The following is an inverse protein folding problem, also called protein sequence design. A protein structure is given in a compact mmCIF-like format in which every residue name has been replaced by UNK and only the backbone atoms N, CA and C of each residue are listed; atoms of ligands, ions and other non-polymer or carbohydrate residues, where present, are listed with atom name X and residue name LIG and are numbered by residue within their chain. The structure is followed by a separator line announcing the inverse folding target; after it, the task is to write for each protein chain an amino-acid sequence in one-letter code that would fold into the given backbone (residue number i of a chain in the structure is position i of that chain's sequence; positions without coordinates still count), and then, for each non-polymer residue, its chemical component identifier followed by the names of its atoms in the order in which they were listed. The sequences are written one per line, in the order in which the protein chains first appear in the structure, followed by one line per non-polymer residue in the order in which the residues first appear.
data_IF_911099900445
#
_entry.id   IF_911099900445
#
_cell.length_a   1.000
_cell.length_b   1.000
_cell.length_c   1.000
_cell.angle_alpha   90.00
_cell.angle_beta   90.00
_cell.angle_gamma   90.00
#
_symmetry.space_group_name_H-M   'P 1'
#
loop_
_entity.id
_entity.type
_entity.pdbx_description
1 polymer ?
#
# COMPACT_ATOMS: atom_id res chain seq x y z
N UNK A 1 21.22 15.80 -36.26
CA UNK A 1 19.67 15.90 -36.80
C UNK A 1 19.57 13.81 -37.36
N UNK A 2 19.32 13.55 -36.95
CA UNK A 2 18.93 11.89 -37.10
C UNK A 2 17.03 11.81 -36.52
N UNK A 3 16.50 11.45 -37.73
CA UNK A 3 14.96 11.34 -37.61
C UNK A 3 14.99 9.69 -36.96
N UNK A 4 14.04 9.38 -35.52
CA UNK A 4 13.62 8.01 -36.12
C UNK A 4 13.23 7.79 -37.10
N UNK A 5 13.32 6.68 -37.16
CA UNK A 5 11.73 5.86 -38.63
C UNK A 5 11.03 5.43 -37.98
N UNK A 6 10.18 5.51 -37.97
CA UNK A 6 8.56 5.33 -37.88
C UNK A 6 8.65 3.23 -37.58
N UNK A 7 8.54 2.99 -36.33
CA UNK A 7 7.64 1.54 -36.38
C UNK A 7 6.11 1.57 -37.29
N UNK A 8 6.15 0.90 -38.26
CA UNK A 8 4.92 0.77 -39.09
C UNK A 8 4.05 -0.49 -37.80
N UNK A 9 2.82 0.07 -37.69
CA UNK A 9 1.45 -0.51 -37.77
C UNK A 9 1.30 -1.70 -39.05
N UNK A 10 1.69 -2.87 -38.02
CA UNK A 10 0.45 -3.52 -38.75
C UNK A 10 0.39 -5.31 -37.90
N UNK A 11 -0.77 -5.17 -37.23
CA UNK A 11 -0.73 -6.51 -36.39
C UNK A 11 -1.92 -6.34 -35.40
N UNK A 12 -3.35 -6.80 -35.94
CA UNK A 12 -4.10 -6.74 -35.55
C UNK A 12 -4.36 -7.90 -34.17
N UNK A 13 -4.09 -7.48 -32.99
CA UNK A 13 -4.11 -8.11 -31.84
C UNK A 13 -5.21 -7.86 -30.98
N UNK A 14 -6.16 -9.02 -30.77
CA UNK A 14 -7.00 -9.10 -30.11
C UNK A 14 -7.00 -8.71 -28.57
N UNK A 15 -6.36 -7.55 -28.34
CA UNK A 15 -6.56 -6.35 -26.73
C UNK A 15 -7.61 -7.03 -26.57
N UNK A 16 -7.80 -8.14 -25.75
CA UNK A 16 -8.40 -8.06 -24.46
C UNK A 16 -8.97 -9.63 -24.36
N UNK A 17 -8.42 -10.89 -24.27
CA UNK A 17 -9.08 -11.98 -23.94
C UNK A 17 -9.31 -12.32 -22.75
N UNK A 18 -11.11 -12.24 -23.13
CA UNK A 18 -11.73 -12.14 -21.50
C UNK A 18 -12.01 -13.74 -21.68
N UNK A 19 -11.54 -14.24 -20.56
CA UNK A 19 -12.32 -15.48 -20.16
C UNK A 19 -13.40 -15.69 -20.22
N UNK A 20 -14.12 -17.18 -20.08
CA UNK A 20 -15.86 -16.86 -19.95
C UNK A 20 -15.93 -18.31 -18.75
N UNK A 21 -16.65 -18.23 -17.24
CA UNK A 21 -16.80 -19.16 -16.94
C UNK A 21 -18.05 -19.42 -16.65
N UNK A 22 -18.69 -20.36 -16.75
CA UNK A 22 -20.02 -21.16 -16.64
C UNK A 22 -20.23 -21.53 -15.00
N UNK A 23 -20.97 -21.26 -14.84
CA UNK A 23 -21.41 -21.46 -13.26
C UNK A 23 -21.52 -22.70 -12.56
N UNK A 24 -22.13 -23.82 -13.85
CA UNK A 24 -22.29 -25.26 -13.17
C UNK A 24 -20.46 -25.71 -13.45
N UNK A 25 -19.79 -24.92 -14.24
CA UNK A 25 -18.35 -25.69 -14.72
C UNK A 25 -17.48 -25.41 -13.32
N UNK A 26 -18.02 -23.84 -13.25
CA UNK A 26 -17.04 -23.61 -11.82
C UNK A 26 -17.09 -24.00 -10.65
N UNK A 27 -18.53 -24.85 -9.95
CA UNK A 27 -18.87 -25.63 -8.61
C UNK A 27 -18.22 -27.29 -9.15
N UNK A 28 -18.40 -27.46 -10.32
CA UNK A 28 -17.77 -28.87 -10.97
C UNK A 28 -16.12 -29.11 -10.56
N UNK A 29 -15.12 -27.73 -11.03
CA UNK A 29 -14.08 -27.74 -11.43
C UNK A 29 -13.01 -27.93 -10.27
N UNK A 30 -14.00 -27.15 -9.22
CA UNK A 30 -13.14 -26.73 -7.61
C UNK A 30 -13.72 -27.82 -7.25
N UNK A 31 -12.51 -28.37 -6.31
CA UNK A 31 -12.31 -29.64 -4.97
C UNK A 31 -12.90 -29.20 -3.76
N UNK A 32 -13.99 -28.47 -4.23
CA UNK A 32 -14.91 -27.83 -2.77
C UNK A 32 -15.57 -29.21 -1.63
N UNK A 33 -15.61 -28.93 -0.37
CA UNK A 33 -16.66 -29.84 0.25
C UNK A 33 -18.11 -29.27 0.36
N UNK A 34 -18.90 -29.94 0.94
CA UNK A 34 -20.09 -29.76 1.16
C UNK A 34 -20.62 -28.61 1.19
N UNK A 35 -19.93 -28.15 2.43
CA UNK A 35 -20.28 -26.96 3.11
C UNK A 35 -19.83 -25.50 2.26
N UNK A 36 -18.36 -25.65 1.48
CA UNK A 36 -17.87 -24.94 0.35
C UNK A 36 -19.06 -24.59 -0.77
N UNK A 37 -19.25 -25.94 -1.10
CA UNK A 37 -20.61 -25.91 -2.17
C UNK A 37 -21.85 -25.47 -2.02
N UNK A 38 -22.41 -25.92 -0.70
CA UNK A 38 -23.49 -25.17 -0.53
C UNK A 38 -23.61 -23.84 -0.21
N UNK A 39 -22.50 -22.97 -0.08
CA UNK A 39 -22.07 -21.65 0.30
C UNK A 39 -22.44 -20.83 -1.30
N UNK A 40 -21.54 -21.41 -2.17
CA UNK A 40 -21.52 -21.17 -3.61
C UNK A 40 -22.82 -21.30 -4.53
N UNK A 41 -23.50 -22.66 -3.53
CA UNK A 41 -24.85 -22.47 -4.64
C UNK A 41 -26.20 -22.25 -3.78
N UNK A 42 -25.71 -21.68 -2.72
CA UNK A 42 -26.70 -20.75 -1.97
C UNK A 42 -27.25 -19.28 -2.69
N UNK A 43 -28.31 -19.06 -2.10
CA UNK A 43 -28.50 -17.76 -2.52
C UNK A 43 -27.67 -16.55 -3.07
N UNK A 44 -26.70 -16.19 -2.79
CA UNK A 44 -25.66 -15.33 -2.83
C UNK A 44 -24.44 -15.81 -3.95
N UNK A 45 -24.41 -17.24 -4.60
CA UNK A 45 -23.76 -17.85 -5.07
C UNK A 45 -23.89 -17.98 -6.51
N UNK A 46 -23.87 -18.73 -7.03
CA UNK A 46 -23.43 -19.02 -8.82
C UNK A 46 -25.03 -19.65 -9.39
N UNK A 47 -25.43 -20.04 -8.89
CA UNK A 47 -26.31 -21.37 -8.94
C UNK A 47 -27.68 -20.47 -9.30
N UNK A 48 -27.66 -18.78 -9.14
CA UNK A 48 -29.13 -18.41 -8.73
C UNK A 48 -29.42 -17.31 -9.71
N UNK A 49 -28.19 -16.91 -10.60
CA UNK A 49 -28.14 -15.26 -11.24
C UNK A 49 -27.00 -14.50 -10.32
N UNK A 50 -26.52 -14.86 -10.12
CA UNK A 50 -24.72 -13.69 -10.01
C UNK A 50 -24.71 -13.21 -10.88
N UNK A 51 -25.59 -11.99 -11.01
CA UNK A 51 -25.37 -10.91 -11.70
C UNK A 51 -24.75 -9.47 -11.16
N UNK A 52 -23.64 -9.69 -10.77
CA UNK A 52 -22.46 -9.20 -10.57
C UNK A 52 -21.23 -8.29 -11.14
N UNK A 53 -20.30 -8.44 -10.59
CA UNK A 53 -19.19 -7.59 -11.36
C UNK A 53 -18.57 -8.38 -12.44
N UNK A 54 -18.69 -8.00 -13.41
CA UNK A 54 -17.94 -8.64 -14.99
C UNK A 54 -19.11 -10.33 -14.83
N UNK A 55 -20.24 -10.04 -14.69
CA UNK A 55 -20.97 -11.26 -15.33
C UNK A 55 -21.98 -10.70 -16.60
N UNK A 56 -21.81 -12.11 -17.78
CA UNK A 56 -22.01 -11.81 -19.14
C UNK A 56 -23.86 -11.65 -18.91
N UNK A 57 -24.00 -11.08 -20.38
CA UNK A 57 -25.93 -10.99 -20.92
C UNK A 57 -26.68 -12.58 -20.44
N UNK A 58 -26.00 -13.73 -20.74
CA UNK A 58 -26.17 -14.98 -20.54
C UNK A 58 -26.08 -15.48 -19.13
N UNK A 59 -25.37 -14.82 -18.07
CA UNK A 59 -24.77 -15.11 -16.72
C UNK A 59 -23.81 -16.02 -16.99
N UNK A 60 -22.82 -16.12 -17.90
CA UNK A 60 -21.35 -16.52 -17.36
C UNK A 60 -20.72 -15.54 -16.38
N UNK A 61 -19.76 -15.72 -15.63
CA UNK A 61 -18.58 -14.80 -14.73
C UNK A 61 -17.60 -14.70 -16.51
N UNK A 62 -16.71 -13.33 -16.58
CA UNK A 62 -16.14 -13.23 -16.99
C UNK A 62 -14.95 -12.77 -16.84
N UNK A 63 -13.98 -13.32 -16.85
CA UNK A 63 -12.62 -13.13 -16.51
C UNK A 63 -11.85 -12.08 -17.51
N UNK A 64 -11.61 -11.17 -17.20
CA UNK A 64 -10.66 -9.67 -17.92
C UNK A 64 -9.27 -9.64 -17.54
N UNK A 65 -8.77 -9.55 -18.95
CA UNK A 65 -7.06 -9.56 -18.85
C UNK A 65 -6.47 -9.51 -19.95
N UNK A 66 -5.45 -8.83 -20.00
CA UNK A 66 -4.28 -8.75 -21.42
C UNK A 66 -3.83 -9.96 -21.71
N UNK A 67 -3.72 -10.46 -22.94
CA UNK A 67 -2.96 -11.36 -23.55
C UNK A 67 -1.96 -11.24 -24.05
N UNK A 68 -0.60 -11.56 -23.90
CA UNK A 68 0.82 -11.23 -24.76
C UNK A 68 1.49 -12.77 -24.36
N UNK A 69 0.82 -13.11 -25.81
CA UNK A 69 1.34 -14.72 -26.24
C UNK A 69 1.14 -15.55 -25.15
N UNK A 70 1.89 -16.36 -24.25
CA UNK A 70 1.74 -17.47 -23.04
C UNK A 70 1.64 -16.86 -21.96
N UNK A 71 1.65 -14.90 -21.30
CA UNK A 71 2.06 -14.81 -20.71
C UNK A 71 0.06 -14.27 -20.33
N UNK A 72 -0.65 -13.94 -19.30
CA UNK A 72 -1.83 -13.27 -19.37
C UNK A 72 -1.81 -12.14 -18.29
N UNK A 73 -2.25 -11.10 -18.23
CA UNK A 73 -2.08 -10.27 -16.96
C UNK A 73 -3.43 -10.01 -16.58
N UNK A 74 -3.81 -10.42 -15.72
CA UNK A 74 -5.37 -9.85 -14.86
C UNK A 74 -5.14 -9.60 -13.66
N UNK A 75 -6.23 -8.70 -13.45
CA UNK A 75 -6.26 -7.94 -11.70
C UNK A 75 -7.23 -8.89 -11.23
N UNK A 76 -6.93 -9.52 -9.71
CA UNK A 76 -7.73 -9.92 -8.99
C UNK A 76 -8.88 -9.22 -8.72
N UNK A 77 -10.03 -10.08 -8.52
CA UNK A 77 -11.07 -9.50 -7.91
C UNK A 77 -11.31 -8.77 -6.88
N UNK A 78 -12.15 -7.69 -6.68
CA UNK A 78 -12.33 -7.72 -5.05
C UNK A 78 -12.69 -8.24 -3.95
N UNK A 79 -11.97 -8.56 -2.97
CA UNK A 79 -12.94 -9.66 -1.78
C UNK A 79 -14.24 -9.29 -1.91
N UNK A 80 -14.77 -7.84 -1.49
CA UNK A 80 -15.96 -7.53 -0.82
C UNK A 80 -16.50 -6.89 -2.35
N UNK A 81 -17.87 -7.07 -2.13
CA UNK A 81 -19.31 -6.97 -2.75
C UNK A 81 -19.69 -5.32 -2.81
N UNK A 82 -19.09 -4.03 -2.91
CA UNK A 82 -20.07 -2.93 -3.23
C UNK A 82 -21.01 -3.00 -3.30
N UNK A 83 -22.10 -2.51 -2.43
CA UNK A 83 -23.19 -2.57 -2.60
C UNK A 83 -24.57 -3.45 -2.01
N UNK A 84 -23.70 -4.41 -1.09
CA UNK A 84 -24.50 -5.27 -0.31
C UNK A 84 -23.95 -4.72 1.42
N UNK A 85 -24.95 -3.83 2.07
CA UNK A 85 -24.61 -3.24 3.46
C UNK A 85 -24.47 -4.28 4.32
N UNK A 86 -25.88 -5.32 4.31
CA UNK A 86 -25.86 -6.38 4.99
C UNK A 86 -24.92 -7.82 5.24
N UNK A 87 -24.70 -8.11 3.96
CA UNK A 87 -23.49 -8.83 3.57
C UNK A 87 -22.03 -8.41 4.67
N UNK A 88 -22.06 -6.71 4.10
CA UNK A 88 -20.78 -6.01 5.22
C UNK A 88 -20.88 -6.35 6.67
N UNK A 89 -22.28 -5.82 7.08
CA UNK A 89 -22.61 -6.12 8.68
C UNK A 89 -22.65 -7.29 9.57
N UNK A 90 -23.28 -8.40 8.50
CA UNK A 90 -23.57 -9.66 9.37
C UNK A 90 -22.80 -11.07 8.24
N UNK A 91 -22.06 -11.00 7.66
CA UNK A 91 -21.38 -11.54 6.86
C UNK A 91 -19.97 -12.31 7.84
N UNK A 92 -20.10 -12.90 8.91
CA UNK A 92 -18.93 -13.76 9.70
C UNK A 92 -17.60 -14.03 8.40
N UNK A 93 -18.42 -14.52 7.85
CA UNK A 93 -16.98 -15.55 6.93
C UNK A 93 -17.19 -14.77 5.81
N UNK A 94 -15.98 -14.12 5.12
CA UNK A 94 -15.40 -13.11 4.21
C UNK A 94 -15.26 -14.15 2.89
N UNK A 95 -16.33 -15.00 2.57
CA UNK A 95 -16.30 -16.20 1.58
C UNK A 95 -16.38 -15.37 0.63
N UNK A 96 -15.34 -16.19 -0.59
CA UNK A 96 -15.00 -15.85 -2.29
C UNK A 96 -16.37 -15.47 -2.81
N UNK A 97 -17.20 -14.54 -3.36
CA UNK A 97 -18.04 -14.30 -4.67
C UNK A 97 -18.04 -15.22 -5.71
N UNK A 98 -19.20 -15.36 -6.17
CA UNK A 98 -18.81 -15.99 -7.52
C UNK A 98 -17.70 -15.67 -8.63
N UNK A 99 -17.68 -14.77 -9.51
CA UNK A 99 -16.41 -14.12 -9.51
C UNK A 99 -15.29 -13.93 -9.37
N UNK A 100 -14.92 -14.02 -8.22
CA UNK A 100 -13.40 -14.37 -7.58
C UNK A 100 -13.42 -15.85 -7.93
N UNK A 101 -14.07 -16.40 -7.21
CA UNK A 101 -13.63 -18.19 -7.67
C UNK A 101 -13.69 -18.86 -8.97
N UNK A 102 -14.70 -17.82 -9.89
CA UNK A 102 -14.45 -17.93 -11.20
C UNK A 102 -13.16 -17.76 -12.23
N UNK A 103 -12.46 -16.17 -11.56
CA UNK A 103 -11.10 -15.98 -11.48
C UNK A 103 -10.18 -17.26 -11.39
N UNK A 104 -9.94 -18.04 -10.73
CA UNK A 104 -9.19 -18.86 -10.43
C UNK A 104 -9.53 -20.20 -10.68
N UNK A 105 -10.38 -20.50 -11.13
CA UNK A 105 -11.03 -21.60 -11.89
C UNK A 105 -10.38 -21.68 -13.16
N UNK A 106 -10.87 -20.41 -13.66
CA UNK A 106 -10.44 -19.98 -15.17
C UNK A 106 -8.96 -20.39 -15.51
N UNK A 107 -8.39 -19.87 -14.06
CA UNK A 107 -6.75 -19.78 -14.22
C UNK A 107 -6.11 -21.06 -14.51
N UNK A 108 -6.83 -22.12 -13.74
CA UNK A 108 -6.52 -23.63 -13.25
C UNK A 108 -7.01 -24.36 -14.61
N UNK A 109 -8.38 -24.23 -15.13
CA UNK A 109 -8.63 -25.21 -16.00
C UNK A 109 -8.70 -25.14 -17.19
N UNK A 110 -9.21 -23.67 -17.55
CA UNK A 110 -9.17 -22.49 -19.00
C UNK A 110 -7.58 -22.46 -19.18
N UNK A 111 -7.44 -21.62 -18.75
CA UNK A 111 -6.19 -20.83 -19.03
C UNK A 111 -4.92 -22.15 -19.56
N UNK A 112 -4.76 -23.11 -18.01
CA UNK A 112 -4.43 -23.87 -17.81
C UNK A 112 -2.87 -23.39 -17.37
N UNK A 113 -2.73 -22.42 -16.44
CA UNK A 113 -1.75 -21.91 -16.06
C UNK A 113 -0.38 -22.85 -15.25
N UNK A 114 0.61 -22.62 -16.18
CA UNK A 114 2.00 -23.15 -15.42
C UNK A 114 1.80 -22.58 -14.03
N UNK A 115 2.12 -21.33 -13.95
CA UNK A 115 2.30 -20.59 -12.40
C UNK A 115 1.86 -19.37 -12.47
N UNK A 116 1.65 -19.39 -11.35
CA UNK A 116 0.66 -17.94 -10.93
C UNK A 116 1.41 -16.85 -10.30
N UNK A 117 1.86 -15.35 -10.76
CA UNK A 117 2.55 -14.95 -10.52
C UNK A 117 1.53 -13.45 -9.68
N UNK A 118 1.85 -13.15 -8.31
CA UNK A 118 1.33 -12.00 -8.05
C UNK A 118 2.53 -11.13 -7.50
N UNK A 119 2.12 -9.54 -7.78
CA UNK A 119 2.46 -8.56 -7.13
C UNK A 119 1.72 -7.78 -6.40
N UNK A 120 2.89 -7.51 -5.39
CA UNK A 120 2.29 -6.24 -4.46
C UNK A 120 2.53 -6.49 -3.03
N UNK A 121 1.89 -5.58 -2.20
CA UNK A 121 2.42 -5.69 -1.03
C UNK A 121 1.95 -7.21 -0.14
N UNK A 122 0.29 -7.58 -0.63
CA UNK A 122 0.10 -9.22 -0.43
C UNK A 122 -1.08 -9.19 -1.83
N UNK A 123 -1.50 -10.57 -2.10
CA UNK A 123 -2.71 -11.16 -2.42
C UNK A 123 -3.81 -10.86 -1.46
N UNK A 124 -5.49 -11.86 -2.10
CA UNK A 124 -6.34 -11.39 -1.31
C UNK A 124 -6.92 -12.79 -0.73
N UNK A 125 -6.37 -14.00 -1.84
CA UNK A 125 -6.30 -15.21 -1.60
C UNK A 125 -6.28 -15.81 -0.22
N UNK A 126 -4.58 -16.14 0.08
CA UNK A 126 -4.65 -16.34 0.90
C UNK A 126 -5.04 -15.39 2.56
N UNK A 127 -5.77 -14.61 2.47
CA UNK A 127 -7.01 -14.19 3.44
C UNK A 127 -8.04 -14.62 3.83
N UNK A 128 -8.76 -15.70 2.75
CA UNK A 128 -10.00 -15.68 2.31
C UNK A 128 -10.04 -16.80 3.57
N UNK A 129 -11.24 -17.48 4.32
CA UNK A 129 -11.61 -18.02 5.28
C UNK A 129 -10.71 -19.73 5.22
N UNK A 130 -10.59 -20.15 5.86
CA UNK A 130 -9.83 -21.17 6.28
C UNK A 130 -8.96 -21.47 7.60
N UNK A 131 -8.62 -22.58 7.88
CA UNK A 131 -7.59 -23.10 9.34
C UNK A 131 -6.07 -22.10 9.35
N UNK A 132 -5.76 -21.13 9.93
CA UNK A 132 -5.04 -20.24 9.96
C UNK A 132 -3.31 -20.60 10.17
N UNK A 133 -3.23 -22.15 9.84
CA UNK A 133 -2.15 -23.19 10.27
C UNK A 133 -2.56 -24.58 9.63
N UNK A 134 -1.40 -24.68 8.42
CA UNK A 134 -2.08 -25.88 8.04
C UNK A 134 -3.24 -25.95 6.72
N UNK A 135 -3.52 -25.25 5.76
CA UNK A 135 -4.35 -25.32 4.98
C UNK A 135 -5.12 -26.94 5.07
N UNK A 136 -6.44 -27.04 4.78
CA UNK A 136 -6.88 -28.00 4.37
C UNK A 136 -8.15 -28.27 3.58
N UNK A 137 -8.48 -28.70 2.90
CA UNK A 137 -9.82 -28.70 1.54
C UNK A 137 -10.84 -27.73 2.41
N UNK A 138 -10.70 -27.50 3.47
CA UNK A 138 -12.03 -26.39 4.54
C UNK A 138 -11.52 -25.06 3.65
N UNK A 139 -10.23 -24.94 3.22
CA UNK A 139 -9.78 -23.52 3.24
C UNK A 139 -9.76 -23.08 1.98
N UNK A 140 -10.38 -21.89 1.93
CA UNK A 140 -10.78 -21.51 0.28
C UNK A 140 -9.94 -20.87 -0.63
N UNK A 141 -8.17 -20.58 0.13
CA UNK A 141 -6.87 -20.56 -0.39
C UNK A 141 -6.43 -22.02 -0.80
N UNK A 142 -7.41 -22.65 -0.71
CA UNK A 142 -6.30 -24.26 -1.26
C UNK A 142 -7.60 -24.66 -2.16
N UNK A 143 -8.62 -24.63 -2.49
CA UNK A 143 -9.34 -25.12 -2.93
C UNK A 143 -9.28 -23.78 -4.46
N UNK A 144 -9.32 -22.46 -3.96
CA UNK A 144 -8.84 -21.84 -5.49
C UNK A 144 -7.86 -21.81 -6.03
N UNK A 145 -6.34 -22.26 -5.32
CA UNK A 145 -5.14 -22.50 -6.17
C UNK A 145 -4.97 -23.77 -6.37
N UNK A 146 -5.49 -24.59 -5.41
CA UNK A 146 -5.50 -25.56 -5.97
C UNK A 146 -3.76 -26.10 -6.27
N UNK A 147 -3.41 -26.78 -7.48
CA UNK A 147 -2.26 -27.50 -7.50
C UNK A 147 -1.42 -26.04 -8.29
N UNK A 148 -2.09 -25.14 -8.80
CA UNK A 148 -1.14 -23.97 -9.10
C UNK A 148 0.04 -23.76 -8.43
N UNK A 149 1.41 -23.84 -9.10
CA UNK A 149 2.87 -23.05 -8.26
C UNK A 149 2.53 -21.33 -8.01
N UNK A 150 2.24 -20.44 -7.08
CA UNK A 150 1.69 -19.68 -6.69
C UNK A 150 3.12 -19.24 -6.31
N UNK A 151 3.53 -18.02 -7.11
CA UNK A 151 5.08 -17.19 -6.99
C UNK A 151 4.49 -15.82 -6.48
N UNK A 152 5.17 -15.00 -5.54
CA UNK A 152 4.61 -13.84 -5.28
C UNK A 152 6.48 -13.09 -5.04
N UNK A 153 6.09 -12.11 -5.66
CA UNK A 153 7.12 -10.80 -5.66
C UNK A 153 6.62 -9.56 -4.45
N UNK A 154 7.66 -9.70 -3.41
CA UNK A 154 7.47 -9.30 -2.07
C UNK A 154 7.98 -8.29 -1.38
N UNK A 155 7.64 -7.25 -1.03
CA UNK A 155 8.75 -5.94 0.15
C UNK A 155 9.57 -6.97 1.10
N UNK A 156 11.02 -6.98 1.06
CA UNK A 156 11.80 -7.61 1.98
C UNK A 156 11.24 -6.90 3.49
N UNK A 157 10.53 -5.63 3.63
CA UNK A 157 10.29 -5.82 5.02
C UNK A 157 8.72 -5.90 5.64
N UNK A 158 8.02 -6.40 4.74
CA UNK A 158 6.96 -7.21 5.33
C UNK A 158 6.88 -8.70 5.85
N UNK A 159 7.51 -9.15 6.29
CA UNK A 159 7.32 -10.81 6.47
C UNK A 159 6.73 -11.10 7.14
N UNK A 160 5.92 -10.33 7.85
CA UNK A 160 4.56 -10.53 8.84
C UNK A 160 2.95 -11.11 7.92
N UNK A 161 3.35 -10.16 6.45
CA UNK A 161 2.57 -10.59 5.72
C UNK A 161 2.75 -11.96 4.81
N UNK A 162 3.95 -11.50 4.17
CA UNK A 162 4.85 -12.78 3.34
C UNK A 162 4.66 -14.40 4.14
N UNK A 163 4.40 -14.30 5.37
CA UNK A 163 4.56 -15.68 6.19
C UNK A 163 2.68 -16.24 6.03
N UNK A 164 2.31 -15.39 5.58
CA UNK A 164 0.75 -15.60 5.46
C UNK A 164 0.47 -16.31 4.13
N UNK A 165 1.18 -15.43 3.54
CA UNK A 165 1.15 -15.78 1.80
C UNK A 165 1.85 -17.19 1.36
N UNK A 166 3.00 -17.60 2.51
CA UNK A 166 3.71 -19.20 2.29
C UNK A 166 2.80 -20.03 3.13
N UNK A 167 2.28 -19.86 4.14
CA UNK A 167 1.42 -20.58 4.55
C UNK A 167 0.19 -20.84 4.14
N UNK A 168 -0.78 -19.93 3.71
CA UNK A 168 -1.94 -20.31 3.36
C UNK A 168 -1.95 -20.15 1.96
N UNK A 169 -1.19 -20.02 1.10
CA UNK A 169 -0.89 -19.18 -0.28
C UNK A 169 -0.03 -20.62 -1.09
N UNK A 170 0.48 -21.15 -0.43
CA UNK A 170 1.51 -21.82 -1.10
C UNK A 170 2.54 -21.31 -1.59
N UNK A 171 2.87 -20.11 -0.89
CA UNK A 171 3.55 -18.85 -1.69
C UNK A 171 5.21 -18.91 -1.95
N UNK A 172 5.92 -19.16 -3.06
CA UNK A 172 7.18 -19.01 -3.00
C UNK A 172 7.63 -17.54 -3.11
N UNK A 173 8.66 -17.03 -2.47
CA UNK A 173 8.75 -15.57 -2.18
C UNK A 173 9.67 -15.60 -2.80
N UNK A 174 9.66 -14.22 -3.91
CA UNK A 174 10.71 -13.57 -4.84
C UNK A 174 10.83 -12.27 -3.42
N UNK A 175 11.98 -11.91 -2.82
CA UNK A 175 11.76 -10.69 -2.09
C UNK A 175 12.21 -9.67 -2.81
N UNK A 176 12.43 -8.62 -3.23
CA UNK A 176 12.55 -7.15 -3.55
C UNK A 176 12.82 -6.60 -2.74
N UNK A 177 13.84 -5.39 -2.26
CA UNK A 177 14.30 -4.02 -1.56
C UNK A 177 13.40 -3.16 -1.76
N UNK A 178 13.06 -2.96 -0.52
CA UNK A 178 12.05 -1.46 -0.98
C UNK A 178 12.53 -0.24 -1.33
N UNK A 179 11.67 0.86 -1.81
CA UNK A 179 12.22 1.84 -2.31
C UNK A 179 13.62 2.62 -1.74
N UNK A 180 14.12 3.26 -2.43
CA UNK A 180 15.66 4.33 -2.24
C UNK A 180 14.90 5.16 -0.82
N UNK A 181 15.62 5.11 0.71
CA UNK A 181 15.26 5.91 1.24
C UNK A 181 15.88 7.41 1.09
N UNK A 182 15.42 8.96 1.33
CA UNK A 182 16.03 10.29 1.36
C UNK A 182 15.76 10.64 2.55
N UNK A 183 16.59 11.45 3.02
CA UNK A 183 16.48 12.20 4.27
C UNK A 183 14.91 13.08 3.76
N UNK A 184 14.24 13.81 4.94
CA UNK A 184 12.98 14.36 4.57
C UNK A 184 13.43 15.89 4.94
N UNK A 185 14.94 16.03 4.98
CA UNK A 185 15.37 17.67 4.60
C UNK A 185 14.64 18.26 5.66
N UNK A 186 14.73 20.16 5.71
CA UNK A 186 13.80 20.68 5.68
C UNK A 186 13.59 21.63 4.56
N UNK A 187 12.19 21.95 4.41
CA UNK A 187 12.16 23.18 2.87
C UNK A 187 11.46 24.41 3.42
N UNK A 188 11.22 25.47 2.08
CA UNK A 188 10.49 26.83 2.22
C UNK A 188 10.44 27.00 3.91
N UNK A 189 9.58 27.30 4.10
CA UNK A 189 9.38 28.14 6.21
C UNK A 189 9.93 27.06 6.96
N UNK A 190 10.31 25.80 7.00
CA UNK A 190 11.02 25.36 8.06
C UNK A 190 12.74 25.36 7.70
N UNK A 191 13.30 25.30 6.61
CA UNK A 191 14.90 25.98 6.51
C UNK A 191 14.74 27.28 6.58
N UNK A 192 13.69 27.99 6.44
CA UNK A 192 14.11 29.57 6.86
C UNK A 192 14.10 29.59 8.36
N UNK A 193 13.01 28.84 9.06
CA UNK A 193 12.90 28.74 10.51
C UNK A 193 14.15 28.77 11.06
N UNK A 194 14.38 26.92 10.98
CA UNK A 194 15.60 26.39 11.36
C UNK A 194 17.13 27.94 11.50
N UNK A 195 16.79 28.63 10.23
CA UNK A 195 18.07 29.39 10.33
C UNK A 195 17.83 30.65 11.42
N UNK A 196 16.74 31.27 11.24
CA UNK A 196 16.36 32.22 12.22
C UNK A 196 16.56 31.82 13.52
N UNK A 197 15.89 30.84 13.69
CA UNK A 197 16.32 30.45 15.09
C UNK A 197 17.84 30.21 15.65
N UNK A 198 18.21 29.38 14.73
CA UNK A 198 19.82 29.08 14.61
C UNK A 198 20.62 30.30 15.47
N UNK A 199 20.15 31.77 14.00
CA UNK A 199 20.60 33.34 14.50
C UNK A 199 20.30 33.56 16.21
N UNK A 200 18.94 33.20 16.14
CA UNK A 200 18.62 33.75 17.28
C UNK A 200 19.50 33.25 18.64
N UNK A 201 19.51 32.00 18.78
CA UNK A 201 20.34 30.47 19.36
C UNK A 201 21.91 31.12 20.03
N UNK A 202 22.53 31.76 18.83
CA UNK A 202 24.17 32.36 18.71
C UNK A 202 24.19 33.33 20.09
N UNK A 203 23.38 34.44 19.62
CA UNK A 203 23.05 35.82 20.84
C UNK A 203 21.66 36.35 20.86
N UNK A 204 21.14 35.65 22.04
CA UNK A 204 19.94 35.81 22.41
C UNK A 204 19.51 37.42 22.79
N UNK A 205 20.57 37.47 23.37
CA UNK A 205 20.57 39.53 23.64
C UNK A 205 20.40 40.39 22.47
N UNK A 206 21.49 40.25 21.79
CA UNK A 206 21.67 40.79 20.27
C UNK A 206 20.20 40.71 19.45
N UNK A 207 20.01 39.82 19.07
CA UNK A 207 19.11 38.90 18.25
C UNK A 207 17.75 39.07 19.06
N UNK A 208 17.10 39.50 20.12
CA UNK A 208 16.03 39.75 20.68
C UNK A 208 14.78 40.33 19.68
N UNK A 209 14.91 41.05 18.45
CA UNK A 209 14.36 41.31 17.67
C UNK A 209 14.01 40.34 16.87
N UNK A 210 14.59 38.81 16.65
CA UNK A 210 13.90 37.93 16.00
C UNK A 210 12.91 37.20 16.88
N UNK A 211 12.27 37.05 17.59
CA UNK A 211 11.46 36.76 18.66
C UNK A 211 10.12 36.63 17.61
N UNK A 212 9.73 37.95 17.40
CA UNK A 212 8.56 38.38 16.17
C UNK A 212 8.92 37.21 14.95
N UNK A 213 9.99 37.83 13.91
CA UNK A 213 9.77 36.63 13.09
C UNK A 213 9.91 35.04 13.27
N UNK A 214 10.62 34.69 14.03
CA UNK A 214 10.16 33.20 14.87
C UNK A 214 8.98 32.58 14.85
N UNK A 215 8.29 33.52 15.74
CA UNK A 215 6.81 32.75 16.01
C UNK A 215 5.89 33.55 14.51
N UNK A 216 6.64 34.31 13.39
CA UNK A 216 5.57 34.28 12.16
C UNK A 216 5.74 33.05 11.01
N UNK A 217 6.84 32.73 11.24
CA UNK A 217 7.69 31.55 10.49
C UNK A 217 7.27 30.52 11.19
N UNK A 218 7.18 30.32 12.51
CA UNK A 218 6.67 28.98 13.09
C UNK A 218 5.12 29.27 12.90
N UNK A 219 4.26 30.20 12.53
CA UNK A 219 2.45 29.61 12.22
C UNK A 219 2.63 29.87 10.99
N UNK A 220 3.58 30.09 10.21
CA UNK A 220 3.81 30.09 8.38
C UNK A 220 3.93 28.33 8.07
N UNK A 221 4.87 27.86 9.12
CA UNK A 221 5.19 26.94 8.72
C UNK A 221 4.09 25.13 9.01
N UNK A 222 3.06 26.37 10.14
CA UNK A 222 2.01 25.18 10.70
C UNK A 222 2.38 24.45 11.90
N UNK A 223 3.51 25.26 13.06
CA UNK A 223 4.15 24.43 14.52
C UNK A 223 3.36 24.69 15.13
N UNK A 224 2.81 25.32 15.48
CA UNK A 224 2.27 25.76 16.83
C UNK A 224 1.25 24.87 17.79
N UNK A 225 1.08 23.97 16.67
CA UNK A 225 0.35 22.63 17.83
C UNK A 225 1.44 21.45 17.73
N UNK A 226 2.09 20.96 17.08
CA UNK A 226 3.81 20.31 17.23
C UNK A 226 4.61 20.89 18.27
N UNK A 227 4.84 22.45 18.13
CA UNK A 227 6.09 22.97 19.34
C UNK A 227 5.59 24.18 19.85
N UNK A 228 3.93 23.84 20.89
CA UNK A 228 3.37 25.34 21.43
C UNK A 228 4.05 25.87 22.40
N UNK A 229 4.45 27.43 22.42
CA UNK A 229 4.94 27.85 23.62
C UNK A 229 4.16 27.64 24.86
N UNK A 230 5.06 27.82 26.13
CA UNK A 230 4.37 26.72 27.12
C UNK A 230 4.67 28.45 28.11
N UNK A 231 3.48 28.47 28.81
CA UNK A 231 3.35 29.28 29.67
C UNK A 231 3.93 29.06 31.24
N UNK A 232 4.57 29.91 32.20
CA UNK A 232 4.91 29.80 33.71
C UNK A 232 4.08 28.34 34.52
N UNK A 233 2.32 28.13 34.43
CA UNK A 233 1.79 27.28 34.29
C UNK A 233 2.10 25.73 33.39
N UNK A 234 2.78 25.89 32.59
CA UNK A 234 2.90 24.79 31.55
C UNK A 234 1.77 24.50 30.34
N UNK A 235 1.00 25.22 30.59
CA UNK A 235 -0.10 25.67 29.61
C UNK A 235 0.50 25.78 28.26
N UNK A 236 -0.31 25.11 27.03
CA UNK A 236 0.01 25.65 26.01
C UNK A 236 -0.28 27.09 25.54
N UNK A 237 0.15 28.06 24.92
CA UNK A 237 -0.22 29.32 24.49
C UNK A 237 0.33 29.88 23.57
N UNK A 238 -0.54 29.78 22.47
CA UNK A 238 -0.18 30.72 21.16
C UNK A 238 0.31 31.90 21.37
N UNK A 239 1.78 32.59 20.83
CA UNK A 239 1.93 34.00 20.99
C UNK A 239 2.14 34.58 19.43
N UNK A 240 1.39 35.65 19.68
CA UNK A 240 1.55 36.37 18.07
C UNK A 240 2.87 37.38 18.30
N UNK A 241 3.36 37.42 16.77
CA UNK A 241 4.12 38.27 17.15
C UNK A 241 4.92 39.27 17.62
N UNK A 242 4.14 39.70 18.04
CA UNK A 242 4.46 41.37 18.78
C UNK A 242 3.86 41.15 20.43
N UNK A 243 3.37 39.85 20.91
CA UNK A 243 3.52 39.45 22.02
C UNK A 243 4.73 38.76 21.97
N UNK A 244 5.76 38.14 21.51
CA UNK A 244 6.68 37.58 21.63
C UNK A 244 8.21 38.53 22.29
N UNK A 245 7.82 40.10 21.86
CA UNK A 245 8.72 40.96 22.09
C UNK A 245 8.60 41.19 23.29
N UNK A 246 7.63 40.87 23.80
CA UNK A 246 7.18 40.76 25.46
C UNK A 246 7.47 39.98 26.51
N UNK A 247 8.25 38.71 25.54
CA UNK A 247 8.53 37.54 26.25
C UNK A 247 9.66 37.88 27.15
N UNK A 248 10.12 37.33 28.29
CA UNK A 248 11.42 37.29 29.02
C UNK A 248 12.21 36.62 28.14
N UNK A 249 13.65 37.40 27.87
CA UNK A 249 14.86 36.67 26.86
C UNK A 249 15.03 34.98 26.91
N UNK A 250 15.38 34.98 28.88
CA UNK A 250 15.15 33.38 29.50
C UNK A 250 14.47 32.30 28.66
N UNK A 251 13.34 32.85 29.11
CA UNK A 251 12.08 32.21 28.32
C UNK A 251 11.53 31.95 27.21
N UNK A 252 12.32 32.92 26.47
CA UNK A 252 12.19 32.72 24.59
C UNK A 252 13.53 31.74 24.15
N UNK A 253 14.10 31.79 24.59
CA UNK A 253 15.70 31.48 24.39
C UNK A 253 15.31 29.70 24.60
N UNK A 254 14.69 29.26 26.18
CA UNK A 254 14.23 28.26 26.29
C UNK A 254 13.19 27.34 25.32
N UNK A 255 12.47 28.01 24.58
CA UNK A 255 11.43 28.12 23.68
C UNK A 255 11.68 27.59 22.76
N UNK A 256 13.10 28.54 22.15
CA UNK A 256 14.00 28.38 20.90
C UNK A 256 14.66 27.13 21.00
N UNK A 257 15.26 26.86 21.87
CA UNK A 257 15.67 25.40 22.04
C UNK A 257 15.03 23.99 22.21
N UNK A 258 13.93 24.67 22.43
CA UNK A 258 12.96 23.32 22.13
C UNK A 258 12.18 23.28 21.18
N UNK A 259 12.17 24.41 20.41
CA UNK A 259 12.25 24.56 18.34
C UNK A 259 13.21 23.76 17.78
N UNK A 260 14.49 24.19 17.83
CA UNK A 260 15.36 23.83 17.34
C UNK A 260 15.84 22.15 17.41
N UNK A 261 15.38 22.27 18.79
CA UNK A 261 15.40 20.34 19.15
C UNK A 261 14.39 19.58 18.47
N UNK A 262 13.24 19.93 17.82
CA UNK A 262 11.85 19.87 17.19
C UNK A 262 12.58 20.10 15.76
N UNK A 263 13.22 21.09 15.21
CA UNK A 263 13.96 20.82 13.83
C UNK A 263 14.70 19.79 13.51
N UNK A 264 15.71 19.17 14.31
CA UNK A 264 16.80 18.76 14.58
C UNK A 264 16.23 16.80 14.39
N UNK A 265 15.17 16.95 15.23
CA UNK A 265 14.40 15.57 15.05
C UNK A 265 13.82 15.86 13.54
N UNK A 266 13.08 16.62 13.14
CA UNK A 266 12.51 16.14 11.24
C UNK A 266 13.63 16.23 10.41
N UNK A 267 14.79 16.72 10.16
CA UNK A 267 15.74 17.24 9.40
C UNK A 267 15.88 15.85 9.13
N UNK A 268 16.50 15.05 9.79
CA UNK A 268 17.87 13.28 9.70
C UNK A 268 16.24 12.56 9.56
N UNK A 269 14.98 12.68 9.54
CA UNK A 269 13.81 11.27 8.92
C UNK A 269 14.22 10.94 7.67
N UNK A 270 14.34 9.19 7.52
CA UNK A 270 14.16 8.70 6.31
C UNK A 270 13.33 8.62 6.01
N UNK A 271 12.98 8.59 4.87
CA UNK A 271 11.73 8.31 3.96
C UNK A 271 11.74 7.42 2.32
N UNK A 272 10.76 6.90 2.08
CA UNK A 272 10.86 6.53 0.98
C UNK A 272 10.83 7.68 -0.26
N UNK A 273 11.03 7.88 -0.96
CA UNK A 273 11.14 9.24 -2.04
C UNK A 273 10.63 8.64 -3.27
N UNK A 274 10.82 7.48 -3.61
CA UNK A 274 10.12 6.58 -5.02
C UNK A 274 9.61 5.59 -4.64
N UNK A 275 8.70 5.31 -5.74
CA UNK A 275 8.61 3.87 -6.07
C UNK A 275 10.11 2.60 -6.71
N UNK A 276 9.41 1.31 -6.37
CA UNK A 276 10.65 0.54 -6.55
C UNK A 276 9.82 0.21 -7.94
N UNK A 277 10.89 -0.38 -9.27
CA UNK A 277 11.21 -0.88 -10.28
C UNK A 277 11.73 -1.58 -10.20
N UNK A 278 11.42 -3.06 -10.97
CA UNK A 278 11.88 -4.47 -11.41
C UNK A 278 11.97 -4.39 -12.36
N UNK A 279 13.29 -5.03 -12.96
CA UNK A 279 14.63 -5.09 -12.17
C UNK A 279 14.85 -3.62 -11.86
N UNK A 280 15.59 -3.68 -10.54
CA UNK A 280 15.99 -2.68 -10.04
C UNK A 280 17.34 -2.17 -10.77
N UNK A 281 17.04 -0.65 -11.40
CA UNK A 281 18.26 -0.24 -11.73
C UNK A 281 19.33 0.09 -10.80
N UNK A 282 20.46 0.67 -10.98
CA UNK A 282 21.33 1.31 -10.30
C UNK A 282 20.96 1.93 -9.06
N UNK A 283 21.15 1.70 -7.66
CA UNK A 283 20.99 2.24 -6.38
C UNK A 283 21.24 3.85 -6.74
N UNK A 284 20.54 4.56 -6.96
CA UNK A 284 20.40 5.99 -6.99
C UNK A 284 20.87 6.72 -5.66
N UNK A 285 20.61 5.91 -4.58
CA UNK A 285 20.96 5.89 -3.21
C UNK A 285 21.82 5.49 -2.37
N UNK A 286 22.96 6.12 -1.78
CA UNK A 286 23.89 5.16 -0.76
C UNK A 286 23.40 5.26 0.39
N UNK A 287 22.94 3.65 0.24
CA UNK A 287 22.38 3.03 1.09
C UNK A 287 23.53 2.65 2.64
N UNK A 288 24.80 3.03 2.20
CA UNK A 288 25.88 2.77 3.56
C UNK A 288 25.44 3.96 4.37
N UNK A 289 24.67 5.41 4.03
CA UNK A 289 24.59 6.84 5.13
C UNK A 289 23.90 6.72 5.90
N UNK A 290 22.47 5.06 5.63
CA UNK A 290 21.46 5.01 6.70
C UNK A 290 22.19 3.99 7.24
N UNK A 291 22.56 2.64 6.85
CA UNK A 291 22.92 1.64 7.64
C UNK A 291 24.45 2.41 8.47
N UNK A 292 24.75 2.99 8.12
CA UNK A 292 25.80 3.21 9.27
C UNK A 292 25.48 4.52 10.67
N UNK A 293 24.15 4.92 10.47
CA UNK A 293 23.53 5.25 11.76
C UNK A 293 24.07 3.65 12.64
N UNK A 294 24.91 3.91 13.53
CA UNK A 294 25.01 3.17 14.92
C UNK A 294 24.05 3.57 15.94
N UNK A 295 23.06 2.44 16.46
CA UNK A 295 22.30 2.81 18.04
C UNK A 295 23.42 4.24 18.27
#
# INVERSE_FOLDING_TARGET
MDSPTPYASEGSQDAGKAGKVDGEALVTALKMQEEQRAIMEGPDGIERSYRGICTSASGESVVSGLQLGNVWIGVQPALGLEGDPMRLLFQRDLTPHPQYAAFYTWLQHTYKADAVLHFGMHGTVEWLPGAPLGNSGFSWSDVLLGDMPNIYVYACNNPSETIVAKRRGYGTIISHNVPPYGRAGLYKQLAELKNVVSDYRENPKHNAALKGPIIELLAAAGLEQDCPFRNADGAPHQLSPEAAEGVADETFAAYASELNTYLQVMLPITLQHLLQVYPPGPPAVDWSLILSRRK
#
